data_IF_515859970769
#
_entry.id   IF_515859970769
#
_cell.length_a   1.000
_cell.length_b   1.000
_cell.length_c   1.000
_cell.angle_alpha   90.00
_cell.angle_beta   90.00
_cell.angle_gamma   90.00
#
_symmetry.space_group_name_H-M   'P 1'
#
loop_
_entity.id
_entity.type
_entity.pdbx_description
1 polymer ?
#
# COMPACT_ATOMS: atom_id res chain seq x y z
N UNK A 1 -18.66 -30.85 -3.35
CA UNK A 1 -18.82 -28.99 -2.90
C UNK A 1 -19.48 -28.05 -3.69
N UNK A 2 -20.12 -27.34 -4.76
CA UNK A 2 -20.42 -26.78 -5.54
C UNK A 2 -19.82 -25.48 -5.34
N UNK A 3 -19.02 -24.89 -6.61
CA UNK A 3 -18.11 -23.91 -6.57
C UNK A 3 -19.03 -23.10 -6.61
N UNK A 4 -19.43 -21.93 -5.33
CA UNK A 4 -20.46 -21.04 -5.33
C UNK A 4 -19.03 -20.00 -5.93
N UNK A 5 -19.48 -19.45 -6.96
CA UNK A 5 -18.73 -18.24 -8.05
C UNK A 5 -18.89 -17.08 -6.69
N UNK A 6 -18.04 -16.09 -6.06
CA UNK A 6 -18.69 -15.15 -5.28
C UNK A 6 -18.86 -14.24 -6.50
N UNK A 7 -19.67 -13.93 -6.86
CA UNK A 7 -19.92 -12.71 -7.82
C UNK A 7 -20.52 -11.27 -6.81
N UNK A 8 -19.32 -10.86 -6.75
CA UNK A 8 -18.89 -9.58 -6.46
C UNK A 8 -19.52 -8.72 -7.40
N UNK A 9 -21.05 -8.04 -7.16
CA UNK A 9 -20.92 -7.04 -7.94
C UNK A 9 -20.80 -5.88 -6.89
N UNK A 10 -19.88 -4.80 -6.54
CA UNK A 10 -19.68 -3.64 -5.76
C UNK A 10 -21.00 -2.76 -6.63
N UNK A 11 -21.86 -2.04 -5.56
CA UNK A 11 -22.83 -1.49 -5.97
C UNK A 11 -22.43 -0.42 -7.16
N UNK A 12 -22.87 -0.29 -8.01
CA UNK A 12 -22.39 0.93 -9.00
C UNK A 12 -22.79 2.01 -8.81
N UNK A 13 -21.86 3.51 -8.35
CA UNK A 13 -22.53 4.37 -7.99
C UNK A 13 -23.25 4.98 -9.24
N UNK A 14 -24.54 5.68 -9.37
CA UNK A 14 -26.06 6.71 -10.07
C UNK A 14 -25.13 7.69 -9.87
N UNK A 15 -24.70 8.33 -11.41
CA UNK A 15 -24.22 9.89 -10.95
C UNK A 15 -25.28 10.59 -11.72
N UNK A 16 -26.55 11.41 -11.45
CA UNK A 16 -26.72 12.65 -12.49
C UNK A 16 -26.16 13.11 -13.64
N UNK A 17 -26.78 13.33 -14.17
CA UNK A 17 -26.08 13.84 -15.79
C UNK A 17 -25.30 15.40 -15.34
N UNK A 18 -24.98 15.74 -16.32
CA UNK A 18 -23.98 17.24 -16.02
C UNK A 18 -25.13 18.07 -16.67
N UNK A 19 -25.02 19.16 -16.00
CA UNK A 19 -25.84 20.27 -16.42
C UNK A 19 -24.85 20.86 -17.42
N UNK A 20 -24.58 20.93 -18.71
CA UNK A 20 -23.51 21.63 -19.67
C UNK A 20 -23.39 22.67 -19.45
N UNK A 21 -22.45 23.06 -18.30
CA UNK A 21 -21.32 24.17 -18.39
C UNK A 21 -20.72 23.73 -16.44
N UNK A 22 -19.23 22.67 -16.95
CA UNK A 22 -18.04 23.82 -15.78
C UNK A 22 -17.15 22.42 -16.64
N UNK A 23 -16.53 22.73 -17.75
CA UNK A 23 -15.35 21.97 -18.49
C UNK A 23 -13.91 23.09 -17.16
N UNK A 24 -13.78 21.93 -16.00
CA UNK A 24 -12.83 22.94 -15.24
C UNK A 24 -11.84 22.01 -15.15
N UNK A 25 -11.77 20.77 -15.14
CA UNK A 25 -10.66 19.86 -15.17
C UNK A 25 -9.25 20.40 -15.78
N UNK A 26 -9.44 20.92 -17.25
CA UNK A 26 -8.57 21.36 -18.37
C UNK A 26 -7.29 21.87 -17.38
N UNK A 27 -8.09 22.76 -16.61
CA UNK A 27 -7.35 24.19 -15.94
C UNK A 27 -6.34 24.43 -14.91
N UNK A 28 -6.82 22.63 -13.93
CA UNK A 28 -6.16 22.39 -12.53
C UNK A 28 -4.72 21.08 -12.67
N UNK A 29 -4.60 21.23 -14.26
CA UNK A 29 -3.45 19.56 -14.15
C UNK A 29 -2.75 20.14 -14.56
N UNK A 30 -1.16 20.07 -14.29
CA UNK A 30 -0.05 19.95 -14.81
C UNK A 30 0.55 18.99 -15.04
N UNK A 31 0.47 18.39 -16.63
CA UNK A 31 1.40 16.94 -17.12
C UNK A 31 2.97 17.39 -17.18
N UNK A 32 3.85 17.07 -16.24
CA UNK A 32 4.93 16.87 -16.42
C UNK A 32 5.86 15.34 -17.42
N UNK A 33 6.34 15.31 -17.99
CA UNK A 33 6.91 14.01 -18.46
C UNK A 33 8.47 14.52 -17.61
N UNK A 34 8.79 13.85 -16.72
CA UNK A 34 10.25 13.26 -16.36
C UNK A 34 10.98 12.55 -16.60
N UNK A 35 11.35 12.48 -17.76
CA UNK A 35 12.65 11.42 -18.74
C UNK A 35 12.16 10.38 -19.47
N UNK A 36 12.33 10.48 -20.28
CA UNK A 36 12.64 9.02 -21.26
C UNK A 36 14.40 8.66 -20.46
N UNK A 37 14.52 7.55 -19.71
CA UNK A 37 15.56 6.91 -19.83
C UNK A 37 15.45 6.17 -20.76
N UNK A 38 17.17 5.43 -21.09
CA UNK A 38 16.50 4.40 -22.67
C UNK A 38 15.78 3.23 -22.48
N UNK A 39 15.07 2.92 -21.20
CA UNK A 39 14.11 1.67 -21.09
C UNK A 39 12.66 2.00 -20.26
N UNK A 40 12.72 3.13 -19.87
CA UNK A 40 11.74 3.75 -19.26
C UNK A 40 10.96 4.88 -19.83
N UNK A 41 9.70 5.17 -20.06
CA UNK A 41 8.26 6.25 -20.03
C UNK A 41 8.38 6.49 -18.69
N UNK A 42 8.14 7.79 -17.94
CA UNK A 42 7.87 8.27 -16.45
C UNK A 42 6.79 9.33 -17.23
N UNK A 43 5.86 9.22 -16.56
CA UNK A 43 4.58 10.37 -16.25
C UNK A 43 4.20 11.01 -15.07
N UNK A 44 4.20 11.85 -14.42
CA UNK A 44 3.76 12.71 -13.64
C UNK A 44 2.69 13.40 -13.74
N UNK A 45 1.48 13.58 -13.63
CA UNK A 45 0.30 14.77 -13.27
C UNK A 45 -0.03 14.87 -11.67
N UNK A 46 -0.04 16.00 -11.78
CA UNK A 46 -0.21 17.04 -11.08
C UNK A 46 -1.43 17.76 -10.55
N UNK A 47 -2.55 17.86 -9.35
CA UNK A 47 -3.28 18.61 -9.43
C UNK A 47 -3.22 19.70 -8.25
N UNK A 48 -3.57 20.62 -8.44
CA UNK A 48 -3.09 21.50 -7.33
C UNK A 48 -4.67 21.39 -6.38
N UNK A 49 -5.35 20.96 -6.76
CA UNK A 49 -7.13 20.93 -6.07
C UNK A 49 -7.54 20.03 -6.34
N UNK A 50 -8.53 19.64 -5.28
CA UNK A 50 -10.23 19.07 -5.07
C UNK A 50 -11.24 19.82 -5.44
N UNK A 51 -11.88 19.28 -6.22
CA UNK A 51 -13.31 20.25 -6.62
C UNK A 51 -14.33 18.82 -5.41
N UNK A 52 -15.26 19.80 -4.84
CA UNK A 52 -16.05 17.99 -3.97
C UNK A 52 -17.47 19.49 -3.40
N UNK A 53 -18.77 18.46 -3.92
CA UNK A 53 -19.66 19.62 -3.51
C UNK A 53 -20.43 18.94 -2.02
N UNK A 54 -20.65 20.29 -1.07
CA UNK A 54 -20.46 20.21 -0.05
C UNK A 54 -22.22 19.77 0.64
N UNK A 55 -22.39 19.38 1.72
CA UNK A 55 -23.78 19.18 2.25
C UNK A 55 -25.11 19.69 1.67
N UNK A 56 -24.74 20.80 1.04
CA UNK A 56 -25.63 21.78 0.86
C UNK A 56 -25.48 22.14 -0.45
N UNK A 57 -25.06 21.15 -1.27
CA UNK A 57 -24.73 21.05 -2.56
C UNK A 57 -24.01 22.53 -3.59
N UNK A 58 -23.01 22.71 -2.90
CA UNK A 58 -22.17 24.06 -3.51
C UNK A 58 -21.02 23.25 -3.97
N UNK A 59 -20.18 23.41 -4.24
CA UNK A 59 -19.05 23.11 -5.13
C UNK A 59 -18.17 24.31 -4.49
N UNK A 60 -17.32 22.99 -3.69
CA UNK A 60 -16.27 23.57 -3.11
C UNK A 60 -14.76 22.89 -3.49
N UNK A 61 -13.68 23.83 -2.93
CA UNK A 61 -12.56 23.59 -3.71
C UNK A 61 -11.61 23.10 -2.25
N UNK A 62 -11.15 22.31 -1.99
CA UNK A 62 -9.60 21.51 -1.28
C UNK A 62 -8.90 21.63 -2.21
N UNK A 63 -7.80 22.69 -1.33
CA UNK A 63 -6.54 22.95 -1.44
C UNK A 63 -5.41 21.48 -1.00
N UNK A 64 -5.58 20.83 -1.87
CA UNK A 64 -4.02 19.79 -1.59
C UNK A 64 -3.61 19.14 -2.98
N UNK A 65 -2.39 19.57 -3.42
CA UNK A 65 -2.08 18.70 -4.37
C UNK A 65 -1.53 17.55 -4.14
N UNK A 66 -2.30 16.87 -5.50
CA UNK A 66 -2.32 15.42 -5.55
C UNK A 66 -1.16 15.13 -6.73
N UNK A 67 -0.83 14.66 -6.28
CA UNK A 67 0.33 13.67 -7.76
C UNK A 67 -0.16 12.14 -7.81
N UNK A 68 -0.31 11.38 -9.50
CA UNK A 68 -0.09 10.60 -9.60
C UNK A 68 1.10 10.12 -10.72
N UNK A 69 1.89 9.05 -10.48
CA UNK A 69 3.13 8.69 -11.09
C UNK A 69 3.23 7.55 -12.18
N UNK A 70 3.34 7.46 -13.11
CA UNK A 70 3.22 6.01 -14.29
C UNK A 70 4.52 5.87 -14.44
N UNK A 71 4.75 4.65 -14.71
CA UNK A 71 5.97 4.11 -15.56
C UNK A 71 5.48 2.57 -16.36
N UNK A 72 5.99 3.02 -17.36
CA UNK A 72 5.87 1.92 -18.48
C UNK A 72 7.32 1.44 -19.41
N UNK A 73 7.78 0.17 -19.84
CA UNK A 73 8.75 0.15 -20.86
C UNK A 73 8.54 0.92 -22.01
N UNK A 74 9.23 2.00 -22.32
CA UNK A 74 9.12 2.27 -23.82
C UNK A 74 7.17 2.86 -24.19
N UNK A 75 6.62 2.69 -23.43
CA UNK A 75 5.16 2.79 -23.26
C UNK A 75 4.52 4.25 -22.72
N UNK A 76 5.28 5.47 -23.33
CA UNK A 76 4.45 6.96 -22.39
C UNK A 76 3.20 7.00 -22.59
N UNK A 77 2.50 6.49 -23.53
CA UNK A 77 0.88 6.81 -23.20
C UNK A 77 0.56 5.61 -22.03
N UNK A 78 1.02 4.54 -22.05
CA UNK A 78 0.51 3.62 -20.87
C UNK A 78 0.86 3.97 -19.65
N UNK A 79 2.59 4.71 -19.56
CA UNK A 79 3.07 5.57 -18.49
C UNK A 79 1.73 6.77 -18.21
N UNK A 80 1.29 7.87 -19.01
CA UNK A 80 0.53 8.61 -18.42
C UNK A 80 -0.81 8.40 -18.19
N UNK A 81 -1.57 6.93 -18.94
CA UNK A 81 -2.66 6.41 -18.30
C UNK A 81 -2.77 5.94 -16.81
N UNK A 82 -1.35 5.17 -16.25
CA UNK A 82 -1.12 4.85 -15.12
C UNK A 82 -1.05 6.28 -14.20
N UNK A 83 -0.40 7.38 -14.53
CA UNK A 83 -0.19 7.95 -13.96
C UNK A 83 -1.74 9.50 -13.51
N UNK A 84 -2.56 8.81 -14.45
CA UNK A 84 -3.73 9.99 -14.35
C UNK A 84 -4.70 9.03 -13.63
N UNK A 85 -4.74 7.49 -13.97
CA UNK A 85 -5.24 6.52 -13.07
C UNK A 85 -4.74 6.61 -11.49
N UNK A 86 -3.92 6.89 -10.61
CA UNK A 86 -3.41 6.87 -9.53
C UNK A 86 -3.87 8.53 -9.09
N UNK A 87 -3.68 8.98 -9.78
CA UNK A 87 -4.31 10.97 -9.69
C UNK A 87 -5.91 10.73 -8.98
N UNK A 88 -6.40 10.13 -9.79
CA UNK A 88 -7.97 9.92 -9.73
C UNK A 88 -8.16 9.00 -7.86
N UNK A 89 -7.19 8.13 -8.10
CA UNK A 89 -7.33 6.75 -6.98
C UNK A 89 -7.22 7.84 -5.87
N UNK A 90 -6.18 8.25 -6.15
CA UNK A 90 -5.65 9.17 -4.57
C UNK A 90 -6.92 10.47 -4.76
N UNK A 91 -7.39 11.69 -5.41
CA UNK A 91 -8.27 12.49 -5.35
C UNK A 91 -9.40 11.69 -4.79
N UNK A 92 -10.37 10.18 -5.36
CA UNK A 92 -11.26 9.68 -4.56
C UNK A 92 -10.74 9.30 -2.75
N UNK A 93 -9.59 9.21 -2.13
CA UNK A 93 -9.62 8.97 -1.12
C UNK A 93 -9.65 10.55 -0.13
N UNK A 94 -9.50 11.62 -0.43
CA UNK A 94 -10.04 12.56 0.29
C UNK A 94 -11.61 12.95 -0.03
N UNK A 95 -12.52 12.82 -1.06
CA UNK A 95 -14.02 12.88 -1.17
C UNK A 95 -14.68 12.33 0.01
N UNK A 96 -14.92 13.04 1.15
CA UNK A 96 -15.73 12.78 2.13
C UNK A 96 -17.07 12.97 1.61
N UNK A 97 -17.82 13.38 0.72
CA UNK A 97 -18.64 13.88 0.11
C UNK A 97 -19.53 12.48 -0.49
N UNK A 98 -18.63 11.58 -1.31
CA UNK A 98 -19.01 10.63 -2.02
C UNK A 98 -19.36 9.14 -1.06
N UNK A 99 -19.06 9.71 0.34
CA UNK A 99 -19.45 8.64 1.24
C UNK A 99 -21.55 8.61 1.90
N UNK A 100 -21.59 7.55 1.68
CA UNK A 100 -22.65 7.54 3.20
C UNK A 100 -22.73 7.57 4.39
N UNK A 101 -22.45 8.62 5.63
CA UNK A 101 -21.55 8.54 6.47
C UNK A 101 -22.84 8.29 7.82
N UNK A 102 -22.79 7.13 8.83
CA UNK A 102 -23.28 6.88 9.96
C UNK A 102 -22.28 7.70 11.11
N UNK A 103 -23.12 8.26 12.07
CA UNK A 103 -22.40 8.86 12.94
C UNK A 103 -22.72 8.05 14.47
N UNK A 104 -22.36 7.08 14.66
CA UNK A 104 -22.85 6.33 16.34
C UNK A 104 -21.55 5.97 17.04
N UNK A 105 -21.66 5.28 18.29
CA UNK A 105 -20.97 4.62 19.17
C UNK A 105 -20.64 3.54 18.58
N UNK A 106 -19.45 2.66 18.28
CA UNK A 106 -19.71 1.03 18.37
C UNK A 106 -20.68 0.60 18.87
N UNK A 107 -20.65 0.67 20.13
CA UNK A 107 -21.85 -0.16 20.80
C UNK A 107 -23.24 -0.31 20.37
N UNK A 108 -23.66 1.01 20.24
CA UNK A 108 -25.35 1.00 19.01
C UNK A 108 -25.25 0.35 18.02
N UNK A 109 -23.91 0.01 17.07
CA UNK A 109 -24.25 -0.57 15.94
C UNK A 109 -24.37 -2.15 15.59
N UNK A 110 -23.82 -2.88 17.08
CA UNK A 110 -24.04 -4.23 17.06
C UNK A 110 -23.06 -4.67 16.04
N UNK A 111 -23.54 -6.39 15.64
CA UNK A 111 -22.30 -6.76 14.43
C UNK A 111 -23.13 -6.05 12.76
N UNK A 112 -23.46 -5.11 13.09
CA UNK A 112 -23.63 -4.58 11.61
C UNK A 112 -22.08 -3.70 11.51
N UNK A 113 -21.35 -3.30 12.54
CA UNK A 113 -20.08 -2.86 12.91
C UNK A 113 -19.11 -3.85 12.92
N UNK A 114 -17.68 -3.34 12.34
CA UNK A 114 -16.16 -4.10 12.13
C UNK A 114 -16.29 -4.25 13.91
N UNK A 115 -15.94 -5.22 14.87
CA UNK A 115 -15.35 -4.72 16.16
C UNK A 115 -13.89 -4.09 16.31
N UNK A 116 -13.67 -2.71 17.02
CA UNK A 116 -12.46 -1.97 17.03
C UNK A 116 -11.17 -2.82 17.35
N UNK A 117 -11.71 -3.56 18.79
CA UNK A 117 -10.30 -4.70 19.19
C UNK A 117 -10.10 -5.42 17.79
N UNK A 118 -10.71 -5.30 15.89
CA UNK A 118 -10.05 -5.93 14.75
C UNK A 118 -8.88 -4.88 14.08
N UNK A 119 -9.03 -3.59 14.60
CA UNK A 119 -8.40 -2.30 13.84
C UNK A 119 -6.78 -2.73 14.25
N UNK A 120 -5.81 -2.15 13.15
CA UNK A 120 -4.43 -2.36 13.77
C UNK A 120 -4.37 -1.48 14.72
N UNK A 121 -4.06 -2.24 15.75
CA UNK A 121 -3.59 -1.44 17.08
C UNK A 121 -1.56 -1.07 17.06
N UNK A 122 -1.57 0.19 17.67
CA UNK A 122 -0.29 0.53 18.29
C UNK A 122 -0.05 -0.19 19.69
N UNK A 123 1.12 -0.72 20.32
CA UNK A 123 1.03 -1.41 21.47
C UNK A 123 0.73 0.13 22.64
N UNK A 124 1.01 -0.43 23.81
CA UNK A 124 0.57 0.72 24.96
C UNK A 124 1.51 1.24 25.29
N UNK A 125 3.12 0.86 24.90
CA UNK A 125 4.42 1.60 24.95
C UNK A 125 3.96 3.11 23.98
N UNK A 126 3.20 2.57 22.43
CA UNK A 126 3.15 3.42 21.66
C UNK A 126 2.10 4.61 21.95
N UNK A 127 1.00 3.87 22.22
CA UNK A 127 -0.13 4.73 22.31
C UNK A 127 0.65 6.16 23.96
N UNK A 128 0.87 5.14 24.94
CA UNK A 128 1.87 5.75 25.87
C UNK A 128 2.98 7.63 25.42
N UNK A 129 3.54 7.02 24.13
CA UNK A 129 4.25 8.49 23.21
C UNK A 129 3.43 9.60 22.77
N UNK A 130 3.75 10.57 23.06
CA UNK A 130 2.70 11.36 22.75
C UNK A 130 2.94 11.60 21.48
N UNK A 131 3.85 11.58 21.08
CA UNK A 131 4.05 11.78 18.84
C UNK A 131 3.62 10.52 18.45
N UNK A 132 2.68 9.38 18.87
CA UNK A 132 2.23 8.73 18.59
C UNK A 132 1.11 9.01 17.09
N UNK A 133 0.58 10.18 18.09
CA UNK A 133 -0.33 10.79 16.90
C UNK A 133 -1.87 10.05 16.65
N UNK A 134 -1.64 8.29 17.22
CA UNK A 134 -3.19 7.61 17.00
C UNK A 134 -3.57 7.63 18.62
N UNK A 135 -4.62 7.04 18.48
CA UNK A 135 -5.84 7.16 19.96
C UNK A 135 -5.90 5.27 19.74
N UNK A 136 -6.30 4.81 21.09
CA UNK A 136 -6.24 3.87 21.35
C UNK A 136 -7.85 3.64 21.25
N UNK A 137 -8.66 2.89 20.20
CA UNK A 137 -10.16 2.71 20.04
C UNK A 137 -10.66 2.42 20.82
N UNK A 138 -12.19 2.88 21.31
CA UNK A 138 -12.60 3.00 22.68
C UNK A 138 -14.25 2.35 22.17
N UNK A 139 -15.24 1.92 22.14
CA UNK A 139 -16.50 0.82 21.90
C UNK A 139 -17.60 2.08 21.94
N UNK A 140 -17.05 2.74 23.58
CA UNK A 140 -17.72 4.13 23.12
C UNK A 140 -17.71 5.75 22.67
N UNK A 141 -16.52 5.63 22.12
CA UNK A 141 -16.62 6.41 20.82
C UNK A 141 -17.42 6.64 19.93
N UNK A 142 -17.89 7.69 19.81
CA UNK A 142 -18.84 8.14 18.34
C UNK A 142 -17.99 8.39 17.69
N UNK A 143 -17.94 7.43 16.41
CA UNK A 143 -17.12 7.55 15.29
C UNK A 143 -18.54 8.25 13.97
N UNK A 144 -17.53 8.70 12.82
CA UNK A 144 -18.14 8.10 11.49
C UNK A 144 -17.74 6.68 11.04
N UNK A 145 -18.86 6.29 10.30
CA UNK A 145 -18.86 5.04 9.79
C UNK A 145 -19.54 4.85 8.35
N UNK A 146 -18.62 4.12 7.41
CA UNK A 146 -19.19 4.06 6.46
C UNK A 146 -19.27 2.54 5.82
N UNK A 147 -20.38 2.22 5.05
CA UNK A 147 -20.76 0.69 4.35
C UNK A 147 -19.24 0.38 3.62
N UNK A 148 -18.53 -0.57 3.76
CA UNK A 148 -17.86 -1.66 3.65
C UNK A 148 -18.88 -3.41 2.84
N UNK A 149 -18.50 -3.69 1.88
CA UNK A 149 -18.33 -4.92 1.99
C UNK A 149 -17.49 -6.04 2.26
N UNK A 150 -17.82 -7.26 2.81
CA UNK A 150 -17.11 -8.55 2.87
C UNK A 150 -17.23 -9.18 1.31
N UNK A 151 -15.67 -9.39 1.17
CA UNK A 151 -15.64 -10.44 -0.15
C UNK A 151 -15.76 -11.67 0.25
N UNK A 152 -15.25 -12.37 1.10
CA UNK A 152 -15.79 -13.60 1.40
C UNK A 152 -17.36 -13.98 1.45
N UNK A 153 -18.05 -13.39 2.47
CA UNK A 153 -19.64 -13.38 2.97
C UNK A 153 -20.58 -12.77 2.33
N UNK A 154 -19.67 -11.40 1.34
CA UNK A 154 -21.03 -10.42 0.50
C UNK A 154 -22.11 -9.66 1.70
N UNK A 155 -21.22 -9.80 2.83
CA UNK A 155 -22.18 -8.94 4.10
C UNK A 155 -21.67 -7.70 3.73
N UNK A 156 -22.61 -6.33 4.54
CA UNK A 156 -22.48 -5.36 4.67
C UNK A 156 -22.13 -5.15 6.11
N UNK A 157 -20.63 -4.69 5.91
CA UNK A 157 -20.53 -4.16 7.76
C UNK A 157 -19.75 -2.69 7.41
N UNK A 158 -20.17 -1.94 8.57
CA UNK A 158 -19.79 -0.40 8.78
C UNK A 158 -18.39 -0.32 9.46
N UNK A 159 -17.24 0.15 8.74
CA UNK A 159 -16.07 0.43 9.03
C UNK A 159 -15.44 2.22 9.65
N UNK A 160 -14.96 2.25 10.27
CA UNK A 160 -14.51 3.75 11.02
C UNK A 160 -13.90 4.54 9.26
N UNK A 161 -14.75 5.57 9.31
CA UNK A 161 -14.10 6.15 7.81
C UNK A 161 -12.58 7.18 8.03
N UNK A 162 -11.99 6.56 9.53
CA UNK A 162 -10.89 6.56 8.91
C UNK A 162 -9.97 5.92 8.64
N UNK A 163 -10.40 4.73 8.21
CA UNK A 163 -9.77 3.58 7.37
C UNK A 163 -10.38 3.87 5.98
N UNK A 164 -10.60 4.36 5.54
CA UNK A 164 -11.08 4.59 4.20
C UNK A 164 -11.13 5.75 3.59
N UNK A 165 -10.68 7.28 4.35
CA UNK A 165 -10.16 8.85 3.92
C UNK A 165 -9.16 9.13 3.95
N UNK A 166 -7.77 9.47 3.25
CA UNK A 166 -6.94 10.25 3.34
C UNK A 166 -7.19 11.67 4.02
N UNK A 167 -5.99 11.85 4.59
CA UNK A 167 -6.01 13.24 5.40
C UNK A 167 -6.06 13.21 6.73
N UNK A 168 -5.44 14.07 7.96
CA UNK A 168 -5.82 14.13 9.11
C UNK A 168 -7.06 14.73 9.58
N UNK A 169 -7.72 13.76 10.46
CA UNK A 169 -8.84 14.32 11.42
C UNK A 169 -9.93 14.41 10.56
N UNK A 170 -11.23 13.19 10.44
CA UNK A 170 -12.18 13.78 9.56
C UNK A 170 -13.56 13.86 10.36
N UNK A 171 -13.77 15.19 9.98
CA UNK A 171 -15.54 15.33 10.67
C UNK A 171 -15.21 16.16 12.05
N UNK A 172 -15.93 15.66 13.17
CA UNK A 172 -16.28 15.64 14.61
C UNK A 172 -15.61 14.57 15.20
N UNK A 173 -15.12 13.24 14.94
CA UNK A 173 -14.64 12.67 15.68
C UNK A 173 -12.32 13.53 15.89
N UNK A 174 -13.00 13.48 17.48
CA UNK A 174 -11.61 13.92 17.88
C UNK A 174 -10.27 12.86 17.96
N UNK A 175 -10.41 11.91 17.27
CA UNK A 175 -9.17 10.34 17.69
C UNK A 175 -9.51 10.20 16.25
N UNK A 176 -7.96 9.75 15.99
CA UNK A 176 -7.02 9.94 14.59
C UNK A 176 -6.61 7.68 15.28
N UNK A 177 -7.38 6.52 14.57
CA UNK A 177 -7.29 5.51 14.67
C UNK A 177 -6.06 4.67 14.34
N UNK A 178 -6.20 5.12 12.76
CA UNK A 178 -5.07 4.82 11.79
C UNK A 178 -4.44 5.76 11.18
N UNK A 179 -3.42 5.55 10.44
CA UNK A 179 -2.81 6.41 9.88
C UNK A 179 -3.07 6.45 8.34
N UNK A 180 -3.65 7.78 7.93
CA UNK A 180 -4.28 8.06 6.93
C UNK A 180 -3.58 7.81 5.16
N UNK A 181 -3.06 6.28 5.44
CA UNK A 181 -2.37 6.04 3.77
C UNK A 181 -2.86 5.15 3.03
N UNK A 182 -2.34 5.47 1.71
CA UNK A 182 -3.18 4.73 0.84
C UNK A 182 -3.17 3.29 0.59
N UNK A 183 -2.95 2.73 1.13
CA UNK A 183 -2.37 1.11 1.12
C UNK A 183 -3.73 0.23 0.82
N UNK A 184 -3.82 -0.47 -0.05
CA UNK A 184 -5.00 -0.91 -0.65
C UNK A 184 -6.02 0.09 -1.72
N UNK A 185 -5.90 0.83 -1.52
CA UNK A 185 -6.39 1.90 -3.20
C UNK A 185 -5.89 1.60 -4.61
N UNK A 186 -6.59 1.04 -5.02
CA UNK A 186 -6.60 0.68 -6.80
C UNK A 186 -7.51 1.61 -7.42
N UNK A 187 -7.17 1.83 -8.49
CA UNK A 187 -7.81 2.62 -9.76
C UNK A 187 -7.90 1.21 -10.92
N UNK A 188 -8.22 0.89 -11.89
CA UNK A 188 -8.93 0.35 -12.47
C UNK A 188 -10.11 0.21 -13.20
N UNK A 189 -9.97 0.05 -14.66
CA UNK A 189 -10.96 0.01 -15.86
C UNK A 189 -11.77 -1.35 -15.52
N UNK A 190 -11.33 -2.56 -14.20
CA UNK A 190 -12.19 -3.29 -14.09
C UNK A 190 -12.21 -3.35 -12.68
N UNK A 191 -13.47 -3.84 -11.78
CA UNK A 191 -13.45 -3.73 -10.50
C UNK A 191 -12.84 -4.77 -10.40
N UNK A 192 -12.96 -6.07 -10.66
CA UNK A 192 -12.11 -7.08 -10.29
C UNK A 192 -10.50 -6.70 -10.04
N UNK A 193 -10.02 -6.50 -11.22
CA UNK A 193 -8.71 -5.72 -11.53
C UNK A 193 -8.25 -4.73 -10.29
N UNK A 194 -9.33 -3.99 -10.10
CA UNK A 194 -9.02 -3.09 -8.85
C UNK A 194 -9.18 -3.58 -7.37
N UNK A 195 -10.05 -4.64 -7.27
CA UNK A 195 -9.60 -5.45 -6.31
C UNK A 195 -8.45 -5.99 -6.27
N UNK A 196 -8.29 -6.34 -7.12
CA UNK A 196 -7.16 -7.71 -6.64
C UNK A 196 -5.91 -6.52 -6.66
N UNK A 197 -5.90 -5.41 -7.52
CA UNK A 197 -4.72 -5.04 -7.30
C UNK A 197 -4.39 -4.47 -5.92
N UNK A 198 -5.53 -3.66 -4.89
CA UNK A 198 -5.80 -3.32 -3.93
C UNK A 198 -5.30 -4.28 -2.98
N UNK A 199 -5.87 -5.85 -3.07
CA UNK A 199 -5.40 -6.92 -2.46
C UNK A 199 -4.17 -7.34 -2.16
N UNK A 200 -3.28 -7.25 -3.25
CA UNK A 200 -1.93 -7.37 -3.45
C UNK A 200 -1.16 -6.71 -2.78
N UNK A 201 -1.67 -5.33 -2.95
CA UNK A 201 -0.99 -4.35 -2.33
C UNK A 201 -0.99 -4.55 -0.91
N UNK A 202 -2.19 -4.49 -0.38
CA UNK A 202 -2.62 -4.40 1.01
C UNK A 202 -1.54 -6.12 1.69
N UNK A 203 -1.47 -6.66 1.09
CA UNK A 203 -0.41 -8.34 1.03
C UNK A 203 1.14 -7.94 1.04
N UNK A 204 1.42 -6.76 -0.11
CA UNK A 204 2.65 -6.62 -0.07
C UNK A 204 3.41 -5.44 1.13
N UNK A 205 2.37 -4.66 2.12
CA UNK A 205 2.48 -3.87 2.84
C UNK A 205 2.91 -4.63 3.96
N UNK A 206 1.62 -5.45 4.37
CA UNK A 206 1.81 -6.76 5.48
C UNK A 206 3.73 -7.15 5.47
N UNK A 207 4.24 -7.90 4.52
CA UNK A 207 5.18 -8.21 4.23
C UNK A 207 6.45 -7.43 4.38
N UNK A 208 6.31 -5.84 3.66
CA UNK A 208 7.01 -5.30 4.44
C UNK A 208 7.18 -5.01 6.07
N UNK A 209 6.21 -4.69 6.31
CA UNK A 209 5.82 -4.41 7.98
C UNK A 209 7.03 -5.84 8.53
N UNK A 210 6.12 -6.90 8.14
CA UNK A 210 6.56 -8.23 8.91
C UNK A 210 8.27 -8.15 8.29
N UNK A 211 8.88 -8.33 7.04
CA UNK A 211 9.96 -8.08 7.15
C UNK A 211 10.94 -7.17 7.93
N UNK A 212 10.85 -5.67 7.83
CA UNK A 212 11.42 -4.93 8.79
C UNK A 212 10.98 -5.07 10.21
N UNK A 213 9.89 -4.94 10.75
CA UNK A 213 9.86 -4.93 12.61
C UNK A 213 10.27 -6.02 12.98
N UNK A 214 10.71 -7.43 12.62
CA UNK A 214 10.95 -8.81 12.98
C UNK A 214 12.11 -8.82 12.44
N UNK A 215 13.01 -8.67 11.66
CA UNK A 215 13.92 -8.73 10.98
C UNK A 215 14.28 -10.09 10.61
N UNK A 216 13.40 -10.33 9.62
CA UNK A 216 13.04 -11.52 8.98
C UNK A 216 14.22 -11.93 8.16
N UNK A 217 15.14 -13.29 8.47
CA UNK A 217 15.57 -13.54 7.77
C UNK A 217 15.82 -14.08 6.16
N UNK A 218 15.05 -13.50 5.56
CA UNK A 218 14.26 -13.57 4.19
C UNK A 218 15.34 -14.66 3.38
N UNK A 219 15.15 -15.64 2.59
CA UNK A 219 16.10 -16.42 1.65
C UNK A 219 16.03 -15.70 0.31
N UNK A 220 16.96 -15.45 -0.19
CA UNK A 220 17.40 -15.31 -1.85
C UNK A 220 16.63 -15.64 -2.48
N UNK A 221 16.62 -14.80 -3.70
CA UNK A 221 15.35 -15.39 -4.73
C UNK A 221 16.30 -16.25 -5.52
N UNK A 222 15.66 -16.93 -6.12
CA UNK A 222 16.42 -17.81 -7.55
C UNK A 222 16.57 -16.80 -8.57
N UNK A 223 17.65 -16.18 -9.03
CA UNK A 223 17.48 -15.41 -10.11
C UNK A 223 17.42 -16.27 -11.47
N UNK A 224 17.55 -17.57 -11.66
CA UNK A 224 16.74 -17.84 -12.98
C UNK A 224 15.10 -18.15 -12.94
N UNK A 225 14.80 -17.26 -12.14
CA UNK A 225 13.10 -16.94 -12.38
C UNK A 225 13.03 -15.51 -13.20
N UNK A 226 14.01 -14.98 -12.95
CA UNK A 226 14.04 -13.44 -13.71
C UNK A 226 13.75 -13.71 -15.50
N UNK A 227 12.99 -12.99 -15.64
CA UNK A 227 12.41 -12.50 -17.45
C UNK A 227 13.83 -11.63 -17.64
N UNK A 228 13.84 -12.07 -18.84
CA UNK A 228 15.31 -11.29 -20.04
C UNK A 228 15.40 -9.22 -19.19
N UNK A 229 13.81 -8.93 -19.38
CA UNK A 229 13.86 -8.01 -18.90
C UNK A 229 14.81 -7.47 -17.67
N UNK A 230 14.44 -7.88 -16.60
CA UNK A 230 14.86 -8.34 -15.35
C UNK A 230 15.62 -7.99 -15.32
N UNK A 231 17.06 -9.08 -15.85
CA UNK A 231 18.11 -9.28 -16.13
C UNK A 231 19.00 -8.38 -16.54
N UNK A 232 18.49 -7.70 -17.78
CA UNK A 232 18.82 -6.23 -17.90
C UNK A 232 19.20 -5.35 -17.55
N UNK A 233 18.20 -5.23 -16.51
CA UNK A 233 17.69 -4.23 -15.31
C UNK A 233 19.13 -4.51 -14.22
N UNK A 234 19.13 -5.68 -13.63
CA UNK A 234 20.16 -6.37 -13.02
C UNK A 234 21.26 -5.86 -13.41
N UNK A 235 21.70 -6.47 -14.31
CA UNK A 235 23.18 -6.01 -15.01
C UNK A 235 23.57 -4.36 -15.80
N UNK A 236 22.16 -3.82 -15.68
CA UNK A 236 22.61 -2.35 -16.21
C UNK A 236 23.01 -1.37 -14.49
N UNK A 237 22.12 -1.66 -13.52
CA UNK A 237 22.49 -1.34 -12.25
C UNK A 237 23.99 -1.98 -11.63
N UNK A 238 24.04 -3.16 -11.72
CA UNK A 238 25.77 -3.07 -11.53
C UNK A 238 26.66 -2.93 -12.28
N UNK A 239 26.53 -2.49 -13.44
CA UNK A 239 27.46 -1.72 -14.92
C UNK A 239 27.17 -0.16 -13.85
N UNK A 240 26.54 0.50 -13.00
CA UNK A 240 26.43 2.01 -12.45
C UNK A 240 26.87 1.52 -10.83
N UNK A 241 27.81 -0.07 -10.26
CA UNK A 241 28.04 -0.12 -9.07
C UNK A 241 26.88 -0.10 -8.39
N UNK A 242 25.60 -0.55 -8.65
CA UNK A 242 23.88 -0.69 -7.98
C UNK A 242 23.91 -1.85 -7.75
N UNK A 243 24.28 -2.75 -6.74
CA UNK A 243 23.83 -4.65 -6.46
C UNK A 243 22.47 -3.98 -6.09
N UNK A 244 21.76 -5.43 -6.40
CA UNK A 244 20.31 -5.75 -6.10
C UNK A 244 20.45 -7.21 -5.50
N UNK A 245 20.03 -6.92 -4.11
CA UNK A 245 19.59 -7.67 -3.34
C UNK A 245 18.61 -8.16 -3.16
N UNK A 246 17.87 -9.32 -4.40
CA UNK A 246 16.75 -9.77 -4.24
C UNK A 246 16.75 -11.33 -3.49
N UNK A 247 14.99 -10.96 -2.32
CA UNK A 247 14.75 -12.05 -1.61
C UNK A 247 13.37 -12.28 -1.40
N UNK A 248 12.91 -13.96 -1.04
CA UNK A 248 11.90 -14.19 -1.76
C UNK A 248 10.81 -14.11 -0.06
N UNK A 249 10.04 -12.91 0.17
CA UNK A 249 9.32 -12.21 1.01
C UNK A 249 7.73 -13.00 1.35
N UNK A 250 7.92 -13.67 0.32
CA UNK A 250 6.35 -14.39 0.56
C UNK A 250 6.09 -14.85 1.79
N UNK A 251 4.75 -14.47 2.13
CA UNK A 251 4.02 -14.85 3.81
C UNK A 251 3.05 -16.07 3.57
N UNK A 252 2.93 -16.43 4.93
CA UNK A 252 1.77 -17.50 4.73
C UNK A 252 0.55 -17.07 3.84
N UNK A 253 0.28 -16.56 3.45
CA UNK A 253 -0.70 -16.14 1.90
C UNK A 253 -0.76 -16.53 1.11
N UNK A 254 -0.75 -18.16 0.79
CA UNK A 254 -0.79 -18.89 -0.32
C UNK A 254 -1.20 -18.17 -1.55
N UNK A 255 -0.14 -18.55 -2.75
CA UNK A 255 -0.53 -17.57 -3.90
C UNK A 255 -0.19 -16.81 -4.08
N UNK A 256 0.43 -15.67 -3.59
CA UNK A 256 0.83 -14.29 -3.44
C UNK A 256 2.43 -14.58 -3.62
N UNK A 257 3.18 -14.29 -4.48
CA UNK A 257 4.60 -14.18 -4.69
C UNK A 257 5.36 -12.61 -3.95
N UNK A 258 5.88 -12.99 -3.80
CA UNK A 258 6.37 -11.24 -2.93
C UNK A 258 7.98 -11.21 -3.04
N UNK A 259 8.41 -10.12 -3.72
CA UNK A 259 10.24 -10.16 -3.80
C UNK A 259 10.51 -8.93 -3.21
N UNK A 260 10.90 -8.66 -1.67
CA UNK A 260 11.71 -7.76 -1.43
C UNK A 260 12.88 -7.42 -1.96
N UNK A 261 13.42 -6.18 -2.52
CA UNK A 261 14.84 -6.21 -2.70
C UNK A 261 15.44 -4.34 -2.08
N UNK A 262 16.66 -5.47 -1.73
CA UNK A 262 18.13 -3.98 -1.09
C UNK A 262 18.91 -3.87 -2.02
N UNK A 263 18.72 -2.36 -2.44
CA UNK A 263 19.64 -1.86 -3.61
C UNK A 263 20.56 -1.24 -2.98
N UNK A 264 21.92 -1.44 -3.30
CA UNK A 264 23.26 -0.52 -2.39
C UNK A 264 24.01 0.06 -3.47
N UNK A 265 24.46 1.12 -2.96
CA UNK A 265 25.63 1.61 -3.61
C UNK A 265 26.67 2.12 -3.09
N UNK A 266 27.79 1.04 -3.26
CA UNK A 266 28.82 1.14 -2.33
C UNK A 266 30.20 2.69 -2.62
N UNK A 267 29.19 3.34 -3.57
CA UNK A 267 29.85 4.91 -4.04
C UNK A 267 29.06 5.67 -3.57
N UNK A 268 28.05 5.74 -3.33
CA UNK A 268 27.32 7.22 -2.78
C UNK A 268 26.47 6.81 -1.60
N UNK A 269 26.83 7.95 -0.94
CA UNK A 269 27.26 8.28 0.69
C UNK A 269 25.74 8.75 0.79
N UNK A 270 24.63 10.00 0.31
CA UNK A 270 23.68 9.90 0.25
C UNK A 270 22.35 8.70 0.14
N UNK A 271 22.52 8.39 -0.54
CA UNK A 271 21.94 6.90 -0.93
C UNK A 271 22.47 6.01 -1.37
N UNK A 272 22.95 5.29 -0.10
CA UNK A 272 23.51 3.94 0.23
C UNK A 272 22.70 2.61 -0.12
N UNK A 273 21.62 2.99 0.57
CA UNK A 273 20.55 1.57 0.56
C UNK A 273 19.57 2.28 -0.02
N UNK A 274 18.37 1.26 -0.48
CA UNK A 274 17.10 1.67 -0.78
C UNK A 274 15.96 0.51 -0.77
N UNK A 275 15.04 0.46 -0.20
CA UNK A 275 14.21 -1.02 -0.06
C UNK A 275 12.99 -0.51 -1.11
N UNK A 276 12.92 -1.97 -2.06
CA UNK A 276 12.25 -2.11 -3.00
C UNK A 276 10.99 -3.10 -2.80
N UNK A 277 9.76 -3.44 -2.74
CA UNK A 277 9.48 -4.78 -2.31
C UNK A 277 8.12 -4.83 -3.77
N UNK A 278 7.85 -6.22 -4.03
CA UNK A 278 6.38 -5.92 -5.01
C UNK A 278 5.93 -7.27 -5.26
N UNK A 279 4.53 -7.16 -4.86
CA UNK A 279 3.39 -8.73 -4.90
C UNK A 279 2.94 -8.83 -6.11
N UNK A 280 3.14 -10.33 -6.47
CA UNK A 280 2.12 -10.39 -7.94
C UNK A 280 2.00 -11.94 -7.78
N UNK A 281 1.13 -12.47 -8.76
CA UNK A 281 0.01 -13.77 -8.23
C UNK A 281 0.97 -15.11 -8.56
N UNK A 282 2.53 -14.49 -9.24
CA UNK A 282 3.45 -15.20 -9.89
C UNK A 282 4.78 -14.61 -9.67
N UNK A 283 6.07 -15.37 -9.59
CA UNK A 283 7.44 -14.80 -9.05
C UNK A 283 8.26 -14.34 -9.92
N UNK A 284 7.76 -14.30 -11.48
CA UNK A 284 8.53 -13.86 -12.90
C UNK A 284 7.64 -12.03 -12.69
N UNK A 285 6.46 -12.18 -12.24
CA UNK A 285 5.81 -10.86 -12.77
C UNK A 285 6.21 -10.06 -11.26
N UNK A 286 6.79 -10.45 -9.71
CA UNK A 286 6.91 -9.91 -8.46
C UNK A 286 8.37 -9.61 -8.93
N UNK A 287 9.38 -10.26 -9.25
CA UNK A 287 10.52 -9.88 -9.77
C UNK A 287 10.59 -8.47 -10.90
N UNK A 288 10.03 -8.86 -11.94
CA UNK A 288 9.83 -8.04 -12.82
C UNK A 288 9.33 -6.51 -12.26
N UNK A 289 8.08 -6.39 -11.48
CA UNK A 289 7.78 -5.64 -10.66
C UNK A 289 8.59 -4.65 -9.80
N UNK A 290 9.59 -5.11 -9.09
CA UNK A 290 10.32 -4.86 -8.04
C UNK A 290 11.42 -4.37 -8.72
N UNK A 291 12.20 -4.87 -10.15
CA UNK A 291 13.39 -4.07 -10.11
C UNK A 291 13.08 -3.27 -11.13
N UNK A 292 11.85 -2.83 -11.47
CA UNK A 292 11.25 -1.62 -12.64
C UNK A 292 10.95 -0.54 -11.68
N UNK A 293 10.52 -0.93 -10.04
CA UNK A 293 10.16 0.01 -9.61
C UNK A 293 11.53 0.61 -8.95
N UNK A 294 12.57 -0.19 -8.94
CA UNK A 294 13.64 0.25 -8.18
C UNK A 294 14.30 0.58 -8.89
N UNK A 295 14.40 0.34 -10.05
CA UNK A 295 14.97 1.39 -10.96
C UNK A 295 14.83 3.33 -11.20
N UNK A 296 12.93 3.00 -11.02
CA UNK A 296 12.64 4.31 -11.02
C UNK A 296 12.35 5.24 -9.69
N UNK A 297 12.20 4.15 -8.56
CA UNK A 297 12.01 5.41 -7.29
C UNK A 297 13.28 4.89 -6.76
N UNK A 298 14.38 4.74 -6.88
CA UNK A 298 15.90 5.48 -6.57
C UNK A 298 16.36 6.53 -6.87
N UNK A 299 15.65 7.09 -8.31
CA UNK A 299 15.87 8.67 -8.58
C UNK A 299 15.30 9.37 -8.15
N UNK A 300 13.99 9.20 -7.83
CA UNK A 300 13.23 9.92 -6.78
C UNK A 300 13.30 9.99 -5.33
N UNK A 301 14.30 8.96 -4.65
CA UNK A 301 14.56 9.27 -3.25
C UNK A 301 15.84 9.92 -3.00
N UNK A 302 16.91 9.72 -3.99
CA UNK A 302 18.15 10.66 -4.44
C UNK A 302 17.85 12.00 -4.62
N UNK A 303 16.48 12.60 -5.47
CA UNK A 303 16.32 13.77 -5.30
C UNK A 303 15.88 14.46 -4.28
N UNK A 304 14.75 13.41 -3.85
CA UNK A 304 14.41 14.06 -2.07
C UNK A 304 15.35 14.30 -1.16
N UNK A 305 16.61 13.06 -1.05
CA UNK A 305 17.54 13.34 -0.32
C UNK A 305 18.64 14.38 -0.56
N UNK A 306 18.55 15.12 -1.49
CA UNK A 306 18.95 15.97 -2.01
C UNK A 306 18.33 17.92 -1.57
N UNK A 307 17.05 17.67 -1.85
CA UNK A 307 16.16 18.95 -1.68
C UNK A 307 15.86 18.92 -0.16
N UNK A 308 15.63 17.63 0.41
CA UNK A 308 15.01 17.58 1.72
C UNK A 308 15.84 16.78 2.49
N UNK A 309 17.15 16.60 3.01
CA UNK A 309 18.01 15.79 3.75
C UNK A 309 17.01 15.48 5.32
N UNK A 310 16.98 14.69 5.94
CA UNK A 310 16.28 14.06 7.27
C UNK A 310 17.07 13.70 7.95
N UNK A 311 17.02 14.62 8.65
CA UNK A 311 18.49 14.23 9.78
C UNK A 311 18.11 13.05 11.27
N UNK A 312 17.10 13.20 11.43
CA UNK A 312 16.18 13.30 12.84
C UNK A 312 14.93 12.26 12.47
N UNK A 313 14.43 11.17 13.29
CA UNK A 313 12.99 10.28 13.16
C UNK A 313 11.86 11.32 13.31
N UNK A 314 12.12 12.33 13.76
CA UNK A 314 10.87 13.49 14.09
C UNK A 314 10.45 13.95 12.98
N UNK A 315 11.50 14.17 12.24
CA UNK A 315 11.38 14.93 10.60
C UNK A 315 10.47 14.11 9.62
N UNK A 316 10.47 13.08 9.84
CA UNK A 316 10.04 11.93 8.80
C UNK A 316 8.08 12.11 9.22
N UNK A 317 7.51 12.98 7.93
CA UNK A 317 6.32 12.75 7.70
C UNK A 317 5.61 12.09 6.40
N UNK A 318 6.62 12.02 5.51
CA UNK A 318 6.11 11.61 3.92
C UNK A 318 6.48 10.11 3.89
N UNK A 319 6.11 9.06 3.24
CA UNK A 319 6.56 7.68 2.61
C UNK A 319 7.86 8.01 2.17
N UNK A 320 8.44 8.50 1.46
CA UNK A 320 10.14 9.05 0.71
C UNK A 320 10.90 9.25 1.78
N UNK A 321 10.16 10.27 2.92
CA UNK A 321 11.44 10.53 4.35
C UNK A 321 11.83 9.06 4.95
N UNK A 322 11.16 8.29 5.55
CA UNK A 322 11.69 6.71 5.99
C UNK A 322 13.06 5.94 4.95
N UNK A 323 13.03 6.07 3.84
CA UNK A 323 14.14 5.90 2.69
C UNK A 323 14.67 6.79 2.25
N UNK A 324 14.59 7.91 2.77
CA UNK A 324 15.81 9.20 2.53
C UNK A 324 16.96 9.07 4.22
N UNK A 325 16.09 9.27 5.67
CA UNK A 325 16.52 8.53 6.62
C UNK A 325 17.37 7.71 6.57
N UNK A 326 16.77 6.47 5.86
CA UNK A 326 17.41 5.05 6.01
C UNK A 326 18.74 5.05 5.22
N UNK A 327 18.56 5.68 4.25
CA UNK A 327 19.50 5.67 2.65
C UNK A 327 20.80 5.71 3.26
N UNK A 328 21.41 6.52 4.18
CA UNK A 328 22.59 6.76 4.49
C UNK A 328 23.62 5.92 4.66
N UNK A 329 25.39 6.26 4.44
CA UNK A 329 25.73 5.13 4.46
C UNK A 329 26.01 4.93 6.11
N UNK A 330 25.77 5.80 6.98
CA UNK A 330 26.05 5.27 8.49
C UNK A 330 24.66 4.49 9.31
N UNK A 331 23.98 4.34 8.18
CA UNK A 331 22.55 3.35 8.86
C UNK A 331 22.82 2.18 8.09
N UNK A 332 23.97 1.65 6.97
CA UNK A 332 24.01 0.47 6.12
C UNK A 332 23.52 -0.75 7.91
N UNK A 333 24.30 -0.55 8.51
CA UNK A 333 24.26 -1.71 9.67
C UNK A 333 22.96 -2.18 10.07
N UNK A 334 21.97 -1.46 9.83
CA UNK A 334 20.39 -1.47 9.85
C UNK A 334 20.03 -2.98 8.88
N UNK A 335 20.68 -2.75 7.78
CA UNK A 335 20.14 -4.17 7.24
C UNK A 335 20.72 -5.17 7.36
N UNK A 336 21.36 -5.05 7.64
CA UNK A 336 22.68 -6.53 7.92
C UNK A 336 22.17 -7.92 8.47
N UNK A 337 20.96 -8.10 8.97
CA UNK A 337 19.69 -8.93 8.91
C UNK A 337 19.33 -9.63 7.87
N UNK A 338 19.33 -9.11 6.81
CA UNK A 338 19.32 -9.60 5.41
C UNK A 338 20.50 -9.19 4.38
N UNK A 339 21.55 -8.90 5.02
CA UNK A 339 22.65 -8.41 4.07
C UNK A 339 23.50 -9.44 4.48
N UNK A 340 24.07 -10.20 5.91
CA UNK A 340 24.60 -10.98 6.37
C UNK A 340 24.66 -11.99 5.57
N UNK A 341 26.21 -12.89 5.39
CA UNK A 341 26.03 -14.11 4.60
C UNK A 341 25.85 -14.98 6.17
N UNK A 342 24.41 -15.36 5.96
CA UNK A 342 24.26 -16.25 7.06
C UNK A 342 23.24 -17.57 6.26
N UNK A 343 23.03 -18.89 6.93
CA UNK A 343 22.74 -19.59 6.93
C UNK A 343 20.95 -19.33 6.89
N UNK A 344 20.27 -19.09 5.53
CA UNK A 344 19.03 -18.36 5.83
C UNK A 344 18.52 -19.82 5.67
N UNK A 345 16.60 -19.92 6.76
CA UNK A 345 15.81 -20.85 7.13
C UNK A 345 15.16 -21.49 5.39
N UNK A 346 14.94 -23.24 4.88
CA UNK A 346 15.09 -23.62 4.33
C UNK A 346 13.84 -22.44 3.43
N UNK A 347 14.01 -22.50 2.08
CA UNK A 347 13.16 -21.78 1.14
C UNK A 347 11.65 -22.26 1.35
N UNK A 348 10.82 -21.98 1.58
CA UNK A 348 9.37 -21.93 1.35
C UNK A 348 9.25 -21.69 -0.10
N UNK A 349 9.01 -22.95 -0.78
CA UNK A 349 8.72 -22.38 -2.43
C UNK A 349 7.79 -21.39 -2.76
N UNK A 350 8.27 -20.19 -3.34
CA UNK A 350 7.26 -19.17 -4.14
C UNK A 350 6.77 -19.78 -5.00
N UNK A 351 5.27 -19.83 -5.29
CA UNK A 351 4.38 -20.69 -5.63
C UNK A 351 4.13 -19.88 -7.60
N UNK A 352 4.96 -20.91 -7.84
CA UNK A 352 5.55 -21.24 -9.32
C UNK A 352 4.59 -20.46 -10.56
N UNK A 353 3.20 -20.85 -10.25
CA UNK A 353 2.11 -19.66 -10.32
C UNK A 353 0.72 -20.26 -9.42
N UNK A 354 0.59 -19.19 -9.20
CA UNK A 354 0.01 -19.19 -7.38
C UNK A 354 -1.62 -19.24 -7.86
N UNK A 355 -2.09 -19.29 -9.71
CA UNK A 355 -3.21 -19.62 -9.88
C UNK A 355 -3.57 -20.13 -11.35
N UNK A 356 -2.77 -19.95 -12.58
CA UNK A 356 -1.98 -21.10 -13.55
C UNK A 356 -2.81 -20.78 -14.38
N UNK A 357 -4.20 -20.90 -15.33
CA UNK A 357 -4.22 -19.79 -16.37
C UNK A 357 -6.14 -19.55 -15.66
N UNK A 358 -6.31 -19.88 -14.66
CA UNK A 358 -7.76 -19.08 -14.03
C UNK A 358 -8.03 -17.87 -14.57
N UNK A 359 -9.18 -17.45 -14.75
CA UNK A 359 -9.98 -16.13 -14.82
C UNK A 359 -9.33 -15.25 -13.49
N UNK A 360 -9.40 -13.84 -13.88
CA UNK A 360 -9.38 -12.64 -12.71
C UNK A 360 -10.26 -12.92 -11.48
N UNK A 361 -11.61 -13.32 -11.94
CA UNK A 361 -12.53 -13.68 -10.82
C UNK A 361 -12.26 -14.63 -10.10
N UNK A 362 -11.54 -15.44 -10.74
CA UNK A 362 -11.19 -17.25 -9.79
C UNK A 362 -10.24 -16.83 -9.04
N UNK A 363 -9.38 -16.03 -9.30
CA UNK A 363 -8.10 -15.94 -8.75
C UNK A 363 -8.03 -15.21 -7.24
N UNK A 364 -9.11 -13.78 -7.65
CA UNK A 364 -9.40 -12.67 -6.83
C UNK A 364 -10.35 -13.86 -5.66
N UNK A 365 -11.21 -14.56 -5.88
CA UNK A 365 -12.33 -15.76 -5.32
C UNK A 365 -11.74 -16.51 -4.67
N UNK A 366 -10.00 -17.01 -5.19
CA UNK A 366 -9.68 -17.88 -4.41
C UNK A 366 -8.53 -17.30 -3.67
N UNK A 367 -8.33 -16.37 -3.38
CA UNK A 367 -7.10 -15.58 -2.75
C UNK A 367 -7.64 -14.90 -1.59
N UNK A 368 -8.90 -14.25 -1.70
CA UNK A 368 -9.80 -13.90 -0.92
C UNK A 368 -10.42 -15.19 0.35
N UNK A 369 -10.85 -16.42 -0.69
CA UNK A 369 -11.04 -17.68 0.41
C UNK A 369 -9.27 -17.93 0.84
N UNK A 370 -8.48 -18.02 0.74
CA UNK A 370 -7.26 -18.37 1.26
C UNK A 370 -6.93 -17.12 2.55
N UNK A 371 -7.06 -16.04 2.78
CA UNK A 371 -7.34 -15.32 3.25
C UNK A 371 -8.25 -15.68 4.53
N UNK A 372 -9.18 -15.86 4.42
CA UNK A 372 -10.14 -16.21 5.43
C UNK A 372 -10.08 -17.60 5.77
N UNK A 373 -9.68 -18.56 5.12
CA UNK A 373 -9.07 -20.03 5.86
C UNK A 373 -7.85 -19.60 7.32
N UNK A 374 -7.24 -18.12 6.57
CA UNK A 374 -6.20 -17.54 7.11
C UNK A 374 -6.54 -16.99 8.78
N UNK A 375 -8.20 -16.94 8.93
CA UNK A 375 -8.67 -16.16 9.78
C UNK A 375 -8.30 -14.43 9.28
N UNK A 376 -8.28 -13.66 8.07
CA UNK A 376 -8.07 -12.82 7.47
C UNK A 376 -9.60 -12.35 7.04
N UNK A 377 -9.81 -11.09 7.20
CA UNK A 377 -11.64 -10.57 7.19
C UNK A 377 -11.11 -9.76 5.90
N UNK A 378 -11.43 -9.65 4.81
CA UNK A 378 -11.65 -8.77 3.02
C UNK A 378 -12.72 -7.93 3.23
N UNK A 379 -12.25 -6.60 3.27
CA UNK A 379 -13.44 -5.82 3.11
C UNK A 379 -13.46 -4.88 1.74
N UNK A 380 -14.25 -4.36 1.03
CA UNK A 380 -13.96 -3.30 -0.18
C UNK A 380 -14.97 -2.70 0.25
N UNK A 381 -14.54 -1.30 -0.41
CA UNK A 381 -15.42 -0.03 -0.77
C UNK A 381 -15.39 0.59 -2.12
N UNK A 382 -16.23 0.95 -2.61
CA UNK A 382 -16.67 1.48 -3.73
C UNK A 382 -16.18 3.11 -3.69
N UNK A 383 -15.16 3.50 -3.73
CA UNK A 383 -15.01 5.37 -3.61
C UNK A 383 -14.94 5.51 -5.21
N UNK A 384 -15.25 4.93 -5.91
CA UNK A 384 -15.70 5.52 -7.45
C UNK A 384 -16.21 7.02 -7.79
N UNK A 385 -15.80 8.01 -8.10
CA UNK A 385 -16.04 8.88 -8.17
C UNK A 385 -16.68 9.56 -9.49
N UNK A 386 -17.18 10.93 -9.14
CA UNK A 386 -18.09 10.82 -11.02
C UNK A 386 -17.06 11.50 -12.02
N UNK A 387 -15.38 11.83 -11.78
CA UNK A 387 -14.46 12.14 -12.32
C UNK A 387 -13.86 10.30 -12.83
N UNK A 388 -13.47 9.78 -11.62
CA UNK A 388 -13.61 8.66 -12.65
C UNK A 388 -14.25 7.54 -13.36
N UNK A 389 -15.51 7.43 -12.85
CA UNK A 389 -16.79 6.82 -13.39
C UNK A 389 -16.94 7.56 -15.44
N UNK A 390 -16.91 8.79 -14.95
CA UNK A 390 -16.17 9.51 -16.47
C UNK A 390 -15.35 8.90 -17.84
N UNK A 391 -14.12 8.44 -16.93
CA UNK A 391 -13.09 8.10 -17.64
C UNK A 391 -13.75 6.58 -18.08
N UNK A 392 -14.17 5.86 -17.27
CA UNK A 392 -14.08 4.12 -17.29
C UNK A 392 -13.66 3.62 -16.44
N UNK A 393 -13.34 4.83 -15.23
CA UNK A 393 -12.32 4.47 -14.19
C UNK A 393 -13.34 3.66 -12.42
N UNK A 394 -13.28 2.28 -12.59
CA UNK A 394 -13.26 2.32 -10.93
C UNK A 394 -12.13 2.80 -9.83
N UNK A 395 -12.59 3.03 -8.68
CA UNK A 395 -11.54 3.25 -7.72
C UNK A 395 -11.98 2.53 -6.54
N UNK A 396 -11.48 1.14 -5.94
CA UNK A 396 -11.74 0.85 -4.62
C UNK A 396 -10.51 1.16 -3.21
N UNK A 397 -10.87 0.48 -2.23
CA UNK A 397 -10.57 0.74 -1.01
C UNK A 397 -10.46 -0.78 -0.56
N UNK A 398 -9.42 -1.66 -0.49
CA UNK A 398 -9.53 -3.07 -0.11
C UNK A 398 -8.99 -2.75 1.62
N UNK A 399 -9.43 -3.53 2.12
CA UNK A 399 -8.98 -3.74 3.72
C UNK A 399 -9.37 -4.80 4.14
N UNK A 400 -7.55 -5.48 4.66
CA UNK A 400 -7.80 -6.69 5.08
C UNK A 400 -7.13 -6.67 6.77
N UNK A 401 -8.36 -7.31 7.98
CA UNK A 401 -8.26 -7.09 9.13
C UNK A 401 -7.51 -8.13 10.07
N UNK A 402 -6.04 -7.74 10.17
CA UNK A 402 -5.24 -9.10 10.68
C UNK A 402 -4.43 -8.92 9.96
N UNK A 403 -3.99 -8.19 8.84
CA UNK A 403 -2.61 -7.85 8.41
C UNK A 403 -2.46 -6.71 9.08
N UNK A 404 -0.57 -6.61 8.95
CA UNK A 404 0.00 -5.45 9.33
C UNK A 404 0.08 -4.43 8.70
N UNK A 405 -0.66 -3.34 8.45
CA UNK A 405 -0.06 -2.21 7.93
C UNK A 405 1.05 -1.42 7.83
N UNK A 406 1.90 -1.52 6.73
CA UNK A 406 3.53 -0.62 6.50
C UNK A 406 2.87 0.85 7.22
N UNK A 407 4.01 1.39 8.21
CA UNK A 407 3.90 2.40 8.96
C UNK A 407 5.06 3.44 8.48
N UNK A 408 4.63 4.75 7.96
CA UNK A 408 5.78 5.75 7.64
C UNK A 408 6.15 6.29 9.35
N UNK A 409 5.22 6.46 9.98
CA UNK A 409 5.61 7.15 11.56
C UNK A 409 6.40 6.12 12.26
N UNK A 410 7.64 6.88 12.80
CA UNK A 410 8.69 5.64 13.86
C UNK A 410 7.80 5.51 15.12
N UNK A 411 6.81 6.53 15.31
CA UNK A 411 6.08 6.63 16.79
C UNK A 411 5.04 5.88 16.52
N UNK A 412 4.22 4.97 15.36
CA UNK A 412 3.05 4.32 15.40
C UNK A 412 3.12 3.43 14.44
N UNK A 413 4.03 1.82 14.79
CA UNK A 413 4.39 0.96 14.10
C UNK A 413 3.76 -0.46 14.04
N UNK A 414 2.04 0.21 14.88
CA UNK A 414 0.86 -0.96 15.19
C UNK A 414 1.81 -2.06 16.04
N UNK A 415 2.54 -2.06 16.91
CA UNK A 415 3.61 -3.26 17.89
C UNK A 415 2.67 -3.86 18.70
N UNK A 416 1.49 -3.48 18.50
CA UNK A 416 0.27 -3.92 19.14
C UNK A 416 -0.21 -5.27 18.44
N UNK A 417 0.04 -5.63 17.05
CA UNK A 417 -0.57 -6.65 16.23
C UNK A 417 -0.12 -7.79 16.70
N UNK A 418 -1.21 -9.09 16.75
CA UNK A 418 -0.54 -10.41 16.90
C UNK A 418 -0.14 -11.13 16.18
N UNK A 419 -0.32 -10.56 14.93
CA UNK A 419 0.36 -11.20 13.53
C UNK A 419 1.97 -10.74 13.86
N UNK A 420 2.64 -9.93 14.22
CA UNK A 420 4.01 -9.13 14.01
C UNK A 420 4.23 -10.19 14.99
N UNK A 421 4.26 -11.02 16.39
CA UNK A 421 4.86 -11.81 16.77
C UNK A 421 4.66 -13.21 16.44
N UNK A 422 3.02 -13.75 15.79
CA UNK A 422 2.39 -14.70 15.64
C UNK A 422 3.22 -15.69 14.55
N UNK A 423 3.62 -14.41 13.29
CA UNK A 423 4.57 -15.12 12.17
C UNK A 423 5.22 -15.63 12.04
N UNK A 424 6.32 -14.52 12.64
CA UNK A 424 7.59 -14.88 12.92
C UNK A 424 8.17 -16.25 13.86
N UNK A 425 7.09 -16.48 14.84
CA UNK A 425 7.16 -17.47 15.67
C UNK A 425 6.66 -18.95 14.92
N UNK A 426 5.38 -18.58 14.08
CA UNK A 426 5.19 -20.11 12.89
C UNK A 426 5.95 -20.31 12.23
N UNK A 427 6.47 -19.28 11.37
CA UNK A 427 7.37 -19.27 9.80
C UNK A 427 8.57 -19.78 10.16
N UNK A 428 9.25 -19.18 11.07
CA UNK A 428 10.51 -18.77 11.91
C UNK A 428 11.03 -19.33 12.34
N UNK A 429 9.97 -19.93 13.56
CA UNK A 429 10.56 -20.54 15.00
C UNK A 429 11.19 -19.05 15.86
N UNK A 430 10.92 -17.83 15.32
CA UNK A 430 11.49 -16.71 16.46
C UNK A 430 10.55 -16.16 17.21
N UNK A 431 10.73 -16.48 18.33
CA UNK A 431 10.27 -15.96 19.44
C UNK A 431 10.86 -14.35 19.52
N UNK A 432 9.67 -13.10 19.23
CA UNK A 432 10.43 -12.45 19.16
C UNK A 432 9.19 -11.05 20.75
N UNK A 433 9.72 -10.39 20.92
CA UNK A 433 8.85 -9.55 21.81
C UNK A 433 9.51 -8.10 22.05
N UNK A 434 8.01 -7.24 22.27
CA UNK A 434 8.16 -5.85 21.32
C UNK A 434 9.65 -5.03 21.84
N UNK A 435 10.66 -5.39 22.72
CA UNK A 435 11.94 -4.81 22.71
C UNK A 435 12.78 -5.52 21.67
N UNK A 436 12.30 -6.67 21.07
CA UNK A 436 13.49 -7.46 19.99
C UNK A 436 13.21 -7.02 18.90
N UNK A 437 12.24 -5.76 18.47
CA UNK A 437 11.86 -5.21 17.38
C UNK A 437 13.14 -4.46 17.08
N UNK A 438 12.82 -4.25 15.22
CA UNK A 438 13.55 -3.55 14.82
C UNK A 438 13.40 -2.15 15.42
N UNK A 439 14.70 -1.32 16.04
CA UNK A 439 14.31 0.09 16.29
C UNK A 439 14.78 0.96 15.58
N UNK A 440 14.64 0.55 13.96
CA UNK A 440 15.15 1.51 13.55
C UNK A 440 13.47 1.81 12.79
N UNK A 441 13.42 3.17 11.69
CA UNK A 441 12.56 3.60 11.42
C UNK A 441 12.13 2.35 9.90
N UNK A 442 10.96 2.86 9.25
CA UNK A 442 10.92 2.05 8.10
C UNK A 442 11.81 2.58 7.06
N UNK A 443 12.38 1.83 5.88
CA UNK A 443 13.00 2.38 5.23
C UNK A 443 12.49 2.52 3.57
N UNK A 444 11.56 2.11 3.38
CA UNK A 444 10.54 2.04 1.84
C UNK A 444 10.28 3.10 1.76
N UNK A 445 10.18 3.25 0.72
CA UNK A 445 9.64 4.73 0.26
C UNK A 445 8.67 3.93 -1.41
#
# INVERSE_FOLDING_TARGET
>A
MAKASLSVELESKTYPPLAPAVSTTDKLQQFSLYGDSSDFSISVVNSSAILQWDDRGRLTKLNHEISGCGTDYRRPEMAATRAVSEMLERQSGFLRSNLDIVRAARRELGDRAIPLARLPRCSQLEYADPRCGLSEPDEDDVLDWVMARSLSTGERKLVPVEMVLLGDRHGHASKQLVAPISTGYAAHVSATDALLAGLLEVIERDAIALTWECRLPLPRLDLGLLSEQARRLLDDDARRGIDNHLFDATTDIDGVSIVYCVQRDHANRRLRQSVHCAAALDPVTAADKVLREAAVSRSAIMQAAKDTPIATPEEISAVVDGAVYMGVAERESAFEFLLADRPAPAPVPMPERGFGESGRSDQLDSLVRRLTERGHEVLAIDLTTRSAAAHGIVVVRVIVLGLVPMSISPYARYRGEPRMYEYPLHRFGMEIDEGGLNPWPQPFA
#
